data_IF_891260861269
#
_entry.id   IF_891260861269
#
_cell.length_a   1.000
_cell.length_b   1.000
_cell.length_c   1.000
_cell.angle_alpha   90.00
_cell.angle_beta   90.00
_cell.angle_gamma   90.00
#
_symmetry.space_group_name_H-M   'P 1'
#
loop_
_entity.id
_entity.type
_entity.pdbx_description
1 polymer ?
#
# COMPACT_ATOMS: atom_id res chain seq x y z
N UNK A 1 -16.17 19.83 -5.01
CA UNK A 1 -17.46 19.26 -5.25
C UNK A 1 -17.07 17.53 -5.40
N UNK A 2 -17.99 16.80 -4.89
CA UNK A 2 -17.15 15.12 -4.56
C UNK A 2 -17.81 14.10 -6.22
N UNK A 3 -16.74 13.94 -6.81
CA UNK A 3 -17.41 12.92 -7.57
C UNK A 3 -17.25 11.57 -7.08
N UNK A 4 -18.84 11.46 -8.04
CA UNK A 4 -19.11 10.17 -7.55
C UNK A 4 -18.12 8.61 -7.95
N UNK A 5 -17.92 7.78 -7.58
CA UNK A 5 -16.91 6.77 -7.59
C UNK A 5 -17.73 6.15 -8.10
N UNK A 6 -17.29 5.54 -9.30
CA UNK A 6 -17.03 4.24 -9.91
C UNK A 6 -16.96 3.46 -9.48
N UNK A 7 -17.89 2.22 -9.35
CA UNK A 7 -17.81 0.88 -9.03
C UNK A 7 -18.38 0.02 -9.86
N UNK A 8 -17.91 -1.36 -9.07
CA UNK A 8 -18.16 -2.27 -9.80
C UNK A 8 -19.23 -3.06 -9.83
N UNK A 9 -19.78 -4.15 -10.18
CA UNK A 9 -20.62 -5.15 -10.48
C UNK A 9 -21.61 -5.16 -8.42
N UNK A 10 -20.60 -5.34 -7.57
CA UNK A 10 -20.96 -5.60 -6.52
C UNK A 10 -20.93 -3.98 -5.78
N UNK A 11 -20.88 -3.07 -6.01
CA UNK A 11 -21.08 -1.99 -5.45
C UNK A 11 -19.89 -1.26 -4.92
N UNK A 12 -18.34 -2.08 -5.10
CA UNK A 12 -16.89 -1.34 -4.46
C UNK A 12 -16.84 -0.10 -5.48
N UNK A 13 -16.14 0.60 -4.79
CA UNK A 13 -15.20 1.53 -5.36
C UNK A 13 -14.42 1.15 -6.77
N UNK A 14 -14.36 1.25 -7.74
CA UNK A 14 -13.54 0.73 -8.91
C UNK A 14 -12.46 2.24 -9.22
N UNK A 15 -11.57 2.51 -9.65
CA UNK A 15 -10.30 3.02 -10.50
C UNK A 15 -10.37 3.24 -11.43
N UNK A 16 -11.89 4.17 -12.12
CA UNK A 16 -11.46 4.32 -13.51
C UNK A 16 -10.91 5.55 -13.60
N UNK A 17 -10.58 6.37 -12.96
CA UNK A 17 -9.88 7.97 -13.23
C UNK A 17 -8.65 7.67 -13.16
N UNK A 18 -7.79 8.62 -14.33
CA UNK A 18 -6.12 8.72 -14.26
C UNK A 18 -6.24 9.09 -13.04
N UNK A 19 -4.90 8.06 -12.51
CA UNK A 19 -4.22 9.12 -10.95
C UNK A 19 -2.77 9.33 -11.11
N UNK A 20 -2.52 10.56 -10.74
CA UNK A 20 -1.14 10.50 -10.40
C UNK A 20 0.11 9.82 -9.79
N UNK A 21 1.32 10.28 -9.76
CA UNK A 21 2.26 9.09 -9.10
C UNK A 21 1.72 8.98 -7.75
N UNK A 22 1.07 9.99 -6.83
CA UNK A 22 0.62 10.15 -5.60
C UNK A 22 -0.57 9.49 -5.16
N UNK A 23 -1.35 8.83 -6.17
CA UNK A 23 -2.43 8.64 -6.51
C UNK A 23 -4.22 9.11 -5.98
N UNK A 24 -3.58 10.67 -6.51
CA UNK A 24 -4.66 11.52 -6.76
C UNK A 24 -5.56 11.62 -8.23
N UNK A 25 -6.69 11.77 -7.72
CA UNK A 25 -7.47 11.51 -9.16
C UNK A 25 -7.06 12.54 -9.88
N UNK A 26 -7.02 12.51 -11.12
CA UNK A 26 -6.91 13.35 -12.15
C UNK A 26 -8.28 13.13 -13.17
N UNK A 27 -8.81 14.30 -13.72
CA UNK A 27 -9.35 14.33 -14.74
C UNK A 27 -9.22 13.14 -15.62
N UNK A 28 -10.63 12.40 -16.23
CA UNK A 28 -10.65 11.50 -16.96
C UNK A 28 -9.92 11.38 -18.53
N UNK A 29 -9.75 12.90 -18.80
CA UNK A 29 -9.21 13.05 -20.13
C UNK A 29 -7.46 13.32 -19.79
N UNK A 30 -7.52 13.40 -18.64
CA UNK A 30 -5.70 13.73 -18.54
C UNK A 30 -4.54 12.56 -18.51
N UNK A 31 -3.72 12.79 -18.81
CA UNK A 31 -2.51 11.49 -18.66
C UNK A 31 -1.96 11.27 -17.32
N UNK A 32 -2.55 9.84 -17.18
CA UNK A 32 -1.89 9.67 -15.57
C UNK A 32 -0.92 8.36 -15.48
N UNK A 33 -0.43 7.86 -14.83
CA UNK A 33 0.13 6.82 -14.36
C UNK A 33 -0.80 5.42 -14.71
N UNK A 34 0.08 4.41 -15.35
CA UNK A 34 -0.53 3.48 -15.63
C UNK A 34 -1.47 3.05 -14.38
N UNK A 35 -2.37 2.11 -14.29
CA UNK A 35 -3.13 1.67 -13.56
C UNK A 35 -2.12 0.44 -12.92
N UNK A 36 -2.75 -0.35 -11.63
CA UNK A 36 -2.29 -1.37 -11.04
C UNK A 36 -3.16 -2.37 -12.00
N UNK A 37 -2.63 -3.44 -12.08
CA UNK A 37 -3.54 -4.99 -12.47
C UNK A 37 -4.10 -5.42 -11.12
N UNK A 38 -5.62 -5.24 -11.62
CA UNK A 38 -6.62 -5.55 -9.89
C UNK A 38 -6.10 -7.11 -9.39
N UNK A 39 -5.76 -8.48 -10.23
CA UNK A 39 -5.86 -9.36 -9.77
C UNK A 39 -4.39 -9.48 -9.53
N UNK A 40 -4.84 -10.60 -7.79
CA UNK A 40 -3.65 -10.57 -6.75
C UNK A 40 -1.96 -11.93 -7.54
N UNK A 41 -1.41 -10.92 -7.20
CA UNK A 41 0.14 -11.51 -7.98
C UNK A 41 0.53 -12.76 -6.90
N UNK A 42 1.02 -14.05 -7.16
CA UNK A 42 1.90 -14.69 -6.02
C UNK A 42 2.92 -13.65 -5.26
N UNK A 43 3.19 -14.81 -4.11
CA UNK A 43 3.84 -13.70 -2.98
C UNK A 43 5.19 -12.83 -3.28
N UNK A 44 6.11 -13.84 -3.85
CA UNK A 44 7.19 -12.76 -4.63
C UNK A 44 7.33 -12.35 -5.45
N UNK A 45 6.20 -11.99 -6.60
CA UNK A 45 5.71 -11.42 -7.60
C UNK A 45 5.24 -10.08 -6.71
N UNK A 46 4.06 -9.90 -6.07
CA UNK A 46 3.75 -9.23 -5.31
C UNK A 46 4.72 -8.71 -4.45
N UNK A 47 5.81 -8.70 -4.19
CA UNK A 47 6.91 -7.96 -3.28
C UNK A 47 7.66 -7.49 -4.66
N UNK A 48 8.17 -8.36 -5.40
CA UNK A 48 8.45 -7.70 -6.95
C UNK A 48 7.89 -6.61 -7.37
N UNK A 49 6.77 -6.54 -7.53
CA UNK A 49 6.15 -5.39 -8.06
C UNK A 49 6.18 -3.97 -7.46
N UNK A 50 5.67 -4.74 -5.94
CA UNK A 50 5.28 -3.45 -5.36
C UNK A 50 6.76 -2.36 -5.17
N UNK A 51 8.03 -3.08 -4.84
CA UNK A 51 9.60 -2.78 -4.95
C UNK A 51 9.65 -1.65 -5.86
N UNK A 52 9.44 -2.47 -6.98
CA UNK A 52 9.41 -1.83 -8.44
C UNK A 52 8.56 -0.02 -8.79
N UNK A 53 7.55 -0.52 -7.82
CA UNK A 53 6.45 1.15 -7.48
C UNK A 53 6.65 1.83 -6.74
N UNK A 54 7.25 1.63 -5.46
CA UNK A 54 8.00 2.16 -4.83
C UNK A 54 9.34 2.85 -5.10
N UNK A 55 10.09 2.19 -5.73
CA UNK A 55 11.27 2.67 -6.41
C UNK A 55 10.68 3.83 -7.45
N UNK A 56 9.79 3.89 -7.94
CA UNK A 56 9.52 4.44 -9.04
C UNK A 56 8.86 5.90 -8.29
N UNK A 57 8.67 6.22 -7.13
CA UNK A 57 7.94 7.02 -6.35
C UNK A 57 6.18 6.79 -6.40
N UNK A 58 5.86 5.92 -6.45
CA UNK A 58 4.70 5.04 -6.31
C UNK A 58 4.16 4.28 -5.53
N UNK A 59 4.40 5.31 -4.56
CA UNK A 59 3.70 4.12 -3.26
C UNK A 59 2.06 3.71 -2.88
N UNK A 60 1.75 4.86 -3.77
CA UNK A 60 -0.05 4.54 -3.31
C UNK A 60 0.17 3.21 -4.38
N UNK A 61 0.56 3.34 -5.84
CA UNK A 61 0.30 2.13 -6.55
C UNK A 61 0.99 0.69 -6.13
N UNK A 62 2.18 0.60 -5.16
CA UNK A 62 2.64 -0.52 -4.52
C UNK A 62 1.59 -0.85 -3.40
N UNK A 63 0.67 -0.19 -2.55
CA UNK A 63 -0.39 -0.05 -1.37
C UNK A 63 -1.24 -1.36 -2.08
N UNK A 64 -1.81 -0.92 -3.66
CA UNK A 64 -2.56 -1.42 -4.24
C UNK A 64 -2.46 -2.98 -4.63
N UNK A 65 -1.15 -3.08 -4.98
CA UNK A 65 -0.73 -4.44 -5.13
C UNK A 65 -0.75 -5.39 -3.44
N UNK A 66 -0.30 -4.50 -2.93
CA UNK A 66 -0.69 -5.06 -1.58
C UNK A 66 -1.87 -5.62 -1.18
N UNK A 67 -2.78 -4.54 -1.22
CA UNK A 67 -4.07 -5.01 -0.87
C UNK A 67 -4.45 -6.12 -1.38
N UNK A 68 -4.69 -5.77 -3.21
CA UNK A 68 -5.01 -7.31 -3.76
C UNK A 68 -4.66 -9.00 -2.97
N UNK A 69 -3.60 -8.99 -3.18
CA UNK A 69 -2.76 -9.92 -2.34
C UNK A 69 -3.01 -10.19 -0.78
N UNK A 70 -3.37 -9.17 -0.19
CA UNK A 70 -4.05 -9.39 1.27
C UNK A 70 -5.59 -9.81 1.31
N UNK A 71 -6.76 -9.34 0.17
CA UNK A 71 -7.76 -10.08 -0.35
C UNK A 71 -7.61 -11.16 -0.67
N UNK A 72 -6.78 -11.50 -1.51
CA UNK A 72 -6.89 -13.17 -2.31
C UNK A 72 -6.18 -14.12 -1.45
N UNK A 73 -5.28 -13.62 -0.40
CA UNK A 73 -4.76 -14.59 0.07
C UNK A 73 -4.92 -15.41 1.41
N UNK A 74 -4.27 -16.23 1.95
CA UNK A 74 -4.74 -16.89 3.01
C UNK A 74 -5.16 -15.98 4.72
N UNK A 75 -6.11 -16.40 5.40
CA UNK A 75 -6.26 -14.93 6.09
C UNK A 75 -5.08 -15.26 7.14
N UNK A 76 -4.01 -16.12 7.45
CA UNK A 76 -3.30 -16.64 7.97
C UNK A 76 -1.84 -15.06 7.90
N UNK A 77 -1.64 -14.68 6.38
CA UNK A 77 -0.79 -13.60 5.86
C UNK A 77 -1.30 -12.58 5.77
N UNK A 78 -3.12 -12.28 6.96
CA UNK A 78 -3.05 -10.86 6.64
C UNK A 78 -2.30 -9.60 6.99
N UNK A 79 -1.78 -9.99 8.21
CA UNK A 79 -1.15 -8.85 8.69
C UNK A 79 0.06 -8.60 8.68
N UNK A 80 0.60 -9.67 7.48
CA UNK A 80 1.70 -9.33 6.36
C UNK A 80 1.36 -8.41 5.43
N UNK A 81 0.64 -8.47 4.97
CA UNK A 81 0.06 -8.39 3.68
C UNK A 81 -0.61 -6.81 3.85
N UNK A 82 -1.31 -7.00 4.83
CA UNK A 82 -2.39 -5.43 5.05
C UNK A 82 -1.02 -4.77 5.79
N UNK A 83 -0.25 -4.85 6.53
CA UNK A 83 0.83 -4.12 7.17
C UNK A 83 1.39 -3.35 6.23
N UNK A 84 2.05 -4.42 5.10
CA UNK A 84 2.83 -3.55 4.17
C UNK A 84 1.70 -2.52 3.38
N UNK A 85 0.44 -2.65 3.41
CA UNK A 85 -0.11 -1.80 2.06
C UNK A 85 -0.44 -0.54 3.15
N UNK A 86 -0.33 -0.93 4.41
CA UNK A 86 -0.93 0.72 4.93
C UNK A 86 0.85 1.15 4.94
N UNK A 87 1.86 0.91 5.30
CA UNK A 87 3.09 1.46 5.29
C UNK A 87 3.11 2.09 3.84
N UNK A 88 2.95 1.42 2.99
CA UNK A 88 2.99 2.34 1.57
C UNK A 88 1.56 3.54 1.76
N UNK A 89 0.70 3.52 2.22
CA UNK A 89 -0.14 4.61 2.44
C UNK A 89 0.17 5.81 3.26
N UNK A 90 0.71 5.41 4.72
CA UNK A 90 2.05 6.02 4.88
C UNK A 90 2.84 6.94 4.32
N UNK A 91 3.62 6.25 3.38
CA UNK A 91 4.58 6.78 2.52
C UNK A 91 3.92 7.77 2.00
N UNK A 92 2.40 7.51 0.95
CA UNK A 92 1.95 8.70 -0.11
C UNK A 92 1.53 9.32 0.92
N UNK A 93 1.35 9.31 1.80
CA UNK A 93 0.75 10.87 3.00
C UNK A 93 2.21 11.70 3.50
N UNK A 94 3.03 10.51 3.73
CA UNK A 94 4.47 11.46 3.93
C UNK A 94 4.76 12.31 2.42
N UNK A 95 4.43 12.04 1.07
CA UNK A 95 5.14 12.59 0.08
C UNK A 95 4.06 13.62 -0.10
N UNK A 96 2.86 14.02 -0.03
CA UNK A 96 1.99 14.86 0.51
C UNK A 96 1.87 15.67 1.45
N UNK A 97 2.88 15.31 2.11
CA UNK A 97 2.84 16.93 3.09
C UNK A 97 2.32 16.61 4.43
N UNK A 98 1.19 15.13 4.71
CA UNK A 98 0.86 15.00 5.33
C UNK A 98 1.32 14.12 6.48
N UNK A 99 2.04 14.63 7.49
CA UNK A 99 2.57 14.27 8.14
C UNK A 99 2.39 13.43 9.47
N UNK A 100 1.11 14.07 9.97
CA UNK A 100 0.31 13.10 10.83
C UNK A 100 -0.40 12.00 9.98
N UNK A 101 -0.83 12.06 9.00
CA UNK A 101 -0.88 11.01 8.64
C UNK A 101 -0.54 9.80 8.12
N UNK A 102 0.63 10.50 8.09
CA UNK A 102 2.08 9.32 7.44
C UNK A 102 2.37 8.55 9.07
N UNK A 103 2.43 9.20 10.09
CA UNK A 103 3.01 8.51 11.04
C UNK A 103 1.88 7.62 12.02
N UNK A 104 0.68 7.77 11.42
CA UNK A 104 -0.30 6.84 11.98
C UNK A 104 -0.33 5.64 11.11
N UNK A 105 -0.39 6.26 9.91
CA UNK A 105 -0.70 4.45 8.94
C UNK A 105 0.81 4.17 9.28
N UNK A 106 1.87 4.36 9.28
CA UNK A 106 3.16 4.00 9.45
C UNK A 106 3.03 2.50 10.94
N UNK A 107 2.18 3.41 11.89
CA UNK A 107 2.46 3.00 13.29
C UNK A 107 1.53 1.76 13.24
N UNK A 108 0.37 2.01 12.30
CA UNK A 108 -0.61 0.70 12.48
C UNK A 108 -0.04 -0.42 11.80
N UNK A 109 0.59 0.04 10.20
CA UNK A 109 1.67 -1.43 9.46
C UNK A 109 2.49 -1.62 10.33
N UNK A 110 3.41 -1.35 10.72
CA UNK A 110 4.38 -1.84 11.83
C UNK A 110 3.74 -2.67 12.88
N UNK A 111 2.69 -1.86 13.89
CA UNK A 111 2.01 -2.83 14.50
C UNK A 111 1.38 -3.99 14.00
N UNK A 112 0.92 -4.68 12.65
CA UNK A 112 1.02 -5.20 12.37
C UNK A 112 1.91 -6.48 11.59
N UNK A 113 3.17 -5.76 11.46
CA UNK A 113 3.98 -6.62 11.15
C UNK A 113 4.45 -6.98 11.96
N UNK A 114 5.12 -6.46 13.43
CA UNK A 114 4.69 -7.16 14.98
C UNK A 114 4.03 -8.12 14.94
N UNK A 115 2.97 -8.15 14.84
CA UNK A 115 2.02 -9.55 15.43
C UNK A 115 2.08 -10.14 14.21
N UNK A 116 2.47 -10.13 13.12
CA UNK A 116 2.83 -11.71 12.26
C UNK A 116 4.31 -12.05 12.60
N UNK A 117 5.16 -11.46 13.29
CA UNK A 117 6.41 -11.63 13.49
C UNK A 117 6.15 -12.42 14.74
N UNK A 118 5.02 -12.71 15.23
CA UNK A 118 4.78 -13.86 16.18
C UNK A 118 4.26 -14.43 16.11
N UNK A 119 3.94 -14.95 14.77
CA UNK A 119 2.67 -15.96 14.31
C UNK A 119 3.49 -17.00 14.01
N UNK A 120 4.93 -16.22 13.39
CA UNK A 120 6.08 -17.52 12.77
C UNK A 120 5.64 -17.50 11.54
N UNK A 121 5.18 -16.85 9.97
CA UNK A 121 4.09 -16.65 9.47
C UNK A 121 5.43 -17.03 8.70
N UNK A 122 5.27 -17.44 7.09
CA UNK A 122 6.46 -16.86 6.11
C UNK A 122 6.42 -15.50 5.90
N UNK A 123 8.06 -15.02 5.10
CA UNK A 123 8.32 -13.82 5.15
C UNK A 123 8.34 -13.53 3.71
N UNK A 124 8.83 -14.65 2.51
CA UNK A 124 9.06 -14.57 1.67
C UNK A 124 10.21 -13.58 1.38
N UNK A 125 11.15 -13.61 2.13
CA UNK A 125 13.19 -12.97 2.37
C UNK A 125 12.63 -11.86 2.65
N UNK A 126 11.38 -11.21 3.52
CA UNK A 126 11.70 -9.88 3.59
C UNK A 126 12.15 -9.83 4.70
N UNK A 127 12.75 -8.81 5.30
CA UNK A 127 13.37 -8.54 7.01
C UNK A 127 12.20 -7.65 7.36
N UNK A 128 11.70 -7.80 8.12
CA UNK A 128 9.88 -7.29 8.74
C UNK A 128 10.76 -6.34 9.87
N UNK A 129 12.23 -6.47 10.29
CA UNK A 129 12.22 -5.77 11.28
C UNK A 129 12.96 -4.31 10.61
N UNK A 130 13.80 -4.54 9.49
CA UNK A 130 14.37 -3.78 8.47
C UNK A 130 13.29 -2.54 7.77
N UNK A 131 12.39 -3.24 7.50
CA UNK A 131 11.43 -2.38 6.53
C UNK A 131 10.24 -1.28 8.43
N UNK A 132 10.09 -1.95 9.26
CA UNK A 132 9.78 -0.97 9.80
C UNK A 132 10.54 0.13 10.59
N UNK A 133 11.98 -0.61 10.51
CA UNK A 133 12.86 0.95 11.15
C UNK A 133 13.20 1.77 9.83
N UNK A 134 13.06 1.43 8.65
CA UNK A 134 13.23 2.33 7.51
C UNK A 134 11.88 3.46 7.79
N UNK A 135 10.42 2.47 7.64
CA UNK A 135 9.39 3.09 7.36
C UNK A 135 9.62 4.38 8.37
N UNK A 136 9.31 4.08 9.73
CA UNK A 136 9.46 5.14 11.21
C UNK A 136 10.19 6.02 10.74
N UNK A 137 11.80 5.88 10.10
CA UNK A 137 12.43 6.81 9.95
C UNK A 137 12.59 7.88 9.19
N UNK A 138 11.68 7.39 7.61
CA UNK A 138 11.12 8.24 6.92
C UNK A 138 10.24 8.93 7.28
N UNK A 139 9.23 8.56 8.18
CA UNK A 139 7.93 9.56 8.61
C UNK A 139 8.19 10.11 9.78
N UNK A 140 9.59 9.96 10.19
CA UNK A 140 9.43 10.89 12.18
C UNK A 140 9.00 9.51 12.90
N UNK A 141 9.12 10.43 14.25
CA UNK A 141 8.86 9.96 15.40
C UNK A 141 7.56 9.95 15.74
N UNK A 142 6.64 9.56 16.08
CA UNK A 142 5.30 9.31 17.07
C UNK A 142 5.31 10.54 17.92
N UNK A 143 4.24 11.27 17.42
CA UNK A 143 4.23 12.17 18.27
C UNK A 143 2.85 13.13 18.57
#
# INVERSE_FOLDING_TARGET
MAAERDRDARGRARQARPRDALGRPLPYDASGVEPVPEAALPPHETIAAARELIDAGRPFAAHEVFEARWKAGPPQERDLWQGLAQICVGLTHSARGNDVGAVRLVDRGTGKLQTYLRSDGPTYGLDLASITSCARAHVGPPG
#
